data_IF_089412850514
#
_entry.id   IF_089412850514
#
_cell.length_a   1.000
_cell.length_b   1.000
_cell.length_c   1.000
_cell.angle_alpha   90.00
_cell.angle_beta   90.00
_cell.angle_gamma   90.00
#
_symmetry.space_group_name_H-M   'P 1'
#
loop_
_entity.id
_entity.type
_entity.pdbx_description
1 polymer ?
#
# COMPACT_ATOMS: atom_id res chain seq x y z
N UNK A 1 5.33 13.70 6.31
CA UNK A 1 4.89 14.41 5.69
C UNK A 1 4.78 16.28 5.80
N UNK A 2 4.63 16.91 4.84
CA UNK A 2 4.62 18.36 4.97
C UNK A 2 3.27 18.95 5.42
N UNK A 3 2.10 18.04 5.54
CA UNK A 3 0.90 18.56 5.67
C UNK A 3 -0.36 17.17 5.78
N UNK A 4 -1.07 17.13 6.13
CA UNK A 4 -2.41 16.17 6.04
C UNK A 4 -2.08 15.77 4.60
N UNK A 5 -1.83 14.20 4.36
CA UNK A 5 -1.15 14.24 2.91
C UNK A 5 -1.44 12.14 2.96
N UNK A 6 -2.29 11.26 2.25
CA UNK A 6 -1.85 10.14 2.48
C UNK A 6 -1.38 9.97 1.11
N UNK A 7 -0.94 8.20 1.24
CA UNK A 7 -0.23 8.02 -0.44
C UNK A 7 -0.54 6.14 -0.56
N UNK A 8 -0.69 6.19 -1.59
CA UNK A 8 -0.83 4.70 -1.91
C UNK A 8 0.53 4.01 -2.53
N UNK A 9 0.53 2.92 -1.73
CA UNK A 9 2.00 2.28 -1.93
C UNK A 9 2.69 0.86 -2.35
N UNK A 10 2.79 1.04 -3.79
CA UNK A 10 3.26 -0.54 -4.43
C UNK A 10 4.17 -1.16 -3.94
N UNK A 11 4.70 -2.27 -3.38
CA UNK A 11 5.83 -2.87 -2.93
C UNK A 11 5.98 -4.09 -4.06
N UNK A 12 7.26 -4.62 -4.92
CA UNK A 12 7.14 -5.63 -5.32
C UNK A 12 8.63 -5.89 -5.20
N UNK A 13 8.88 -7.19 -5.08
CA UNK A 13 10.18 -7.74 -5.17
C UNK A 13 11.36 -7.30 -6.70
N UNK A 14 12.50 -6.41 -6.07
CA UNK A 14 13.08 -5.29 -7.08
C UNK A 14 13.50 -6.31 -8.97
N UNK A 15 13.84 -7.65 -8.30
CA UNK A 15 14.48 -8.31 -9.43
C UNK A 15 13.29 -8.81 -9.91
N UNK A 16 11.99 -9.08 -9.34
CA UNK A 16 10.61 -10.13 -10.28
C UNK A 16 9.97 -9.15 -9.64
N UNK A 17 8.84 -8.64 -10.52
CA UNK A 17 7.78 -7.61 -10.32
C UNK A 17 6.69 -8.56 -10.07
N UNK A 18 6.64 -9.92 -10.62
CA UNK A 18 5.39 -10.86 -10.27
C UNK A 18 5.47 -11.29 -8.67
N UNK A 19 6.60 -11.18 -8.20
CA UNK A 19 6.16 -10.94 -6.57
C UNK A 19 6.21 -9.61 -6.05
N UNK A 20 4.98 -9.38 -5.60
CA UNK A 20 4.54 -7.71 -5.33
C UNK A 20 3.46 -8.18 -4.26
N UNK A 21 3.27 -6.92 -3.19
CA UNK A 21 2.57 -7.22 -2.26
C UNK A 21 1.23 -7.58 -2.69
N UNK A 22 0.62 -8.64 -1.30
CA UNK A 22 -0.51 -9.02 -1.56
C UNK A 22 -1.18 -8.55 -0.22
N UNK A 23 -2.25 -8.12 -0.32
CA UNK A 23 -3.49 -7.14 0.73
C UNK A 23 -4.09 -8.40 1.18
N UNK A 24 -4.38 -9.41 0.60
CA UNK A 24 -5.64 -10.74 0.86
C UNK A 24 -4.74 -11.16 2.38
N UNK A 25 -3.25 -11.51 1.64
CA UNK A 25 -2.79 -12.31 2.74
C UNK A 25 -2.49 -12.01 3.95
N UNK A 26 -1.82 -10.26 3.93
CA UNK A 26 -1.57 -9.57 5.12
C UNK A 26 -2.94 -9.29 6.10
N UNK A 27 -3.97 -9.06 5.13
CA UNK A 27 -5.19 -8.77 6.22
C UNK A 27 -5.50 -10.18 6.39
N UNK A 28 -5.48 -11.48 6.25
CA UNK A 28 -6.05 -12.28 7.19
C UNK A 28 -4.88 -12.67 7.95
N UNK A 29 -3.75 -11.96 8.12
CA UNK A 29 -3.47 -12.35 9.58
C UNK A 29 -3.25 -11.36 10.54
N UNK A 30 -3.38 -9.69 9.92
CA UNK A 30 -3.40 -8.54 10.75
C UNK A 30 -4.96 -7.90 10.96
N UNK A 31 -5.66 -8.03 10.15
CA UNK A 31 -6.49 -7.26 9.70
C UNK A 31 -6.83 -6.40 9.06
N UNK A 32 -7.54 -5.40 8.79
CA UNK A 32 -7.49 -4.62 7.69
C UNK A 32 -6.86 -3.13 7.80
N UNK A 33 -6.19 -3.04 8.89
CA UNK A 33 -5.15 -1.95 9.37
C UNK A 33 -4.12 -2.51 9.67
N UNK A 34 -2.91 -2.38 9.42
CA UNK A 34 -1.86 -2.71 9.82
C UNK A 34 -0.93 -1.55 11.13
N UNK A 35 -0.24 -2.13 11.23
CA UNK A 35 0.60 -1.25 12.51
C UNK A 35 1.99 -1.93 12.84
N UNK A 36 2.88 -1.50 13.96
CA UNK A 36 4.17 -1.78 14.28
C UNK A 36 4.49 -2.91 14.28
N UNK A 37 5.23 -3.87 14.01
CA UNK A 37 5.30 -5.16 13.95
C UNK A 37 4.66 -6.29 12.98
N UNK A 38 3.70 -5.96 12.54
CA UNK A 38 3.16 -6.23 10.85
C UNK A 38 3.87 -6.40 9.60
N UNK A 39 3.39 -7.47 9.16
CA UNK A 39 4.59 -7.94 7.78
C UNK A 39 3.94 -7.42 6.83
N UNK A 40 4.00 -7.04 5.45
CA UNK A 40 3.28 -7.14 4.32
C UNK A 40 3.95 -8.30 3.36
N UNK A 41 2.79 -9.15 3.10
CA UNK A 41 3.52 -10.45 1.91
C UNK A 41 3.33 -10.27 0.80
N UNK A 42 4.31 -10.87 -0.04
CA UNK A 42 4.17 -10.87 -1.07
C UNK A 42 2.87 -12.24 -1.64
N UNK A 43 2.93 -12.24 -2.80
CA UNK A 43 1.87 -12.60 -3.90
C UNK A 43 2.54 -14.25 -3.68
N UNK A 44 1.15 -14.90 -4.28
CA UNK A 44 1.24 -16.49 -4.50
C UNK A 44 2.17 -16.35 -5.94
N UNK A 45 2.96 -17.41 -6.04
CA UNK A 45 3.51 -18.85 -5.26
C UNK A 45 4.50 -17.84 -4.47
N UNK A 46 5.30 -17.08 -4.46
CA UNK A 46 6.23 -16.67 -3.82
C UNK A 46 5.69 -16.81 -1.90
N UNK A 47 4.94 -16.18 -1.63
CA UNK A 47 4.38 -16.25 -0.13
C UNK A 47 5.30 -16.24 1.07
N UNK A 48 6.31 -14.82 0.84
CA UNK A 48 6.97 -14.51 2.03
C UNK A 48 7.21 -12.84 2.63
N UNK A 49 7.33 -12.27 3.85
CA UNK A 49 7.42 -11.36 4.10
C UNK A 49 8.09 -10.55 2.92
N UNK A 50 7.50 -9.11 2.59
CA UNK A 50 8.83 -8.23 1.78
C UNK A 50 9.17 -7.13 2.53
N UNK A 51 7.87 -6.85 3.69
CA UNK A 51 8.66 -5.77 4.79
C UNK A 51 8.03 -6.03 5.80
N UNK A 52 8.59 -5.43 7.10
CA UNK A 52 7.62 -5.43 8.64
C UNK A 52 7.96 -3.93 8.90
N UNK A 53 6.72 -3.48 9.02
CA UNK A 53 6.36 -2.07 9.96
C UNK A 53 7.37 -1.62 11.43
N UNK A 54 8.52 -0.97 11.45
CA UNK A 54 9.19 -0.57 12.34
C UNK A 54 9.24 0.25 13.23
N UNK A 55 8.35 1.60 12.66
CA UNK A 55 8.37 2.82 13.52
C UNK A 55 6.66 3.31 12.49
N UNK A 56 5.56 3.86 13.91
CA UNK A 56 4.72 4.48 13.03
C UNK A 56 4.47 5.60 14.31
N UNK A 57 4.40 6.73 13.55
CA UNK A 57 4.02 8.07 14.71
C UNK A 57 2.03 8.09 15.10
N UNK A 58 1.68 7.09 14.04
CA UNK A 58 0.20 7.68 14.24
C UNK A 58 -0.18 6.25 15.09
N UNK A 59 0.52 5.31 15.64
CA UNK A 59 0.18 4.31 16.63
C UNK A 59 -0.67 4.49 17.42
N UNK A 60 -0.39 5.42 18.24
CA UNK A 60 -1.90 5.93 19.05
C UNK A 60 -2.50 6.29 19.03
N UNK A 61 -2.98 6.35 17.45
CA UNK A 61 -4.57 6.53 16.93
C UNK A 61 -5.48 5.33 17.06
N UNK A 62 -4.78 4.15 16.92
CA UNK A 62 -5.46 2.77 17.42
C UNK A 62 -6.99 2.61 16.46
N UNK A 63 -8.19 2.57 17.01
CA UNK A 63 -9.39 2.46 16.36
C UNK A 63 -10.31 3.73 17.00
N UNK A 64 -11.08 4.55 16.11
CA UNK A 64 -11.97 5.49 16.60
C UNK A 64 -12.91 4.86 17.02
N UNK A 65 -13.93 5.66 17.31
CA UNK A 65 -14.89 5.15 17.62
C UNK A 65 -15.96 4.99 17.25
N UNK A 66 -16.21 4.97 15.48
CA UNK A 66 -16.62 4.36 14.63
C UNK A 66 -15.51 3.49 13.88
N UNK A 67 -15.48 2.37 14.17
CA UNK A 67 -13.75 1.75 13.95
C UNK A 67 -12.76 1.98 12.81
N UNK A 68 -12.99 3.67 12.68
CA UNK A 68 -11.67 3.64 11.78
C UNK A 68 -10.41 3.33 12.39
N UNK A 69 -9.51 3.41 11.53
CA UNK A 69 -7.63 3.19 11.63
C UNK A 69 -7.25 3.80 10.50
N UNK A 70 -5.62 3.97 11.17
CA UNK A 70 -4.89 4.42 9.65
C UNK A 70 -4.22 3.02 9.30
N UNK A 71 -3.94 2.98 8.27
CA UNK A 71 -2.49 2.31 7.08
C UNK A 71 -3.73 0.83 6.85
N UNK A 72 -4.97 1.08 5.87
CA UNK A 72 -5.01 0.19 6.08
C UNK A 72 -4.62 -1.04 4.33
N UNK A 73 -4.84 -2.10 4.69
CA UNK A 73 -4.77 -2.98 3.63
C UNK A 73 -5.88 -3.64 3.02
N UNK A 74 -6.96 -2.70 2.89
CA UNK A 74 -8.41 -3.28 2.29
C UNK A 74 -8.01 -3.21 0.67
N UNK A 75 -7.11 -2.62 0.02
CA UNK A 75 -6.54 -2.50 -1.52
C UNK A 75 -7.69 -1.88 -2.18
N UNK A 76 -7.80 -0.73 -1.77
CA UNK A 76 -8.86 0.14 -2.46
C UNK A 76 -7.28 1.05 -3.04
N UNK A 77 -8.12 1.82 -3.80
CA UNK A 77 -7.00 2.72 -4.52
C UNK A 77 -7.84 3.73 -5.49
N UNK A 78 -7.97 5.02 -5.68
CA UNK A 78 -8.56 5.37 -7.27
C UNK A 78 -8.52 5.18 -8.23
N UNK A 79 -8.70 4.95 -9.27
CA UNK A 79 -8.58 4.40 -10.72
C UNK A 79 -9.48 4.72 -11.55
N UNK A 80 -8.31 4.59 -12.82
CA UNK A 80 -9.44 5.39 -14.15
C UNK A 80 -10.70 4.40 -14.95
N UNK A 81 -10.79 3.32 -14.39
CA UNK A 81 -12.08 2.83 -14.56
C UNK A 81 -13.41 3.02 -14.15
N UNK A 82 -13.56 2.97 -12.47
CA UNK A 82 -14.03 3.35 -11.49
C UNK A 82 -14.83 4.91 -12.60
N UNK A 83 -13.99 5.86 -12.29
CA UNK A 83 -13.84 7.02 -12.81
C UNK A 83 -14.95 7.29 -14.00
N UNK A 84 -14.37 6.41 -15.14
CA UNK A 84 -14.75 6.29 -16.10
C UNK A 84 -16.40 5.77 -16.58
N UNK A 85 -16.29 4.53 -15.22
CA UNK A 85 -18.11 4.04 -14.83
C UNK A 85 -19.31 4.86 -14.40
N UNK A 86 -18.38 5.55 -13.61
CA UNK A 86 -19.09 6.55 -12.71
C UNK A 86 -19.65 8.12 -13.88
N UNK A 87 -18.37 8.62 -13.90
CA UNK A 87 -18.66 10.10 -14.43
C UNK A 87 -18.75 10.47 -16.09
N UNK A 88 -18.41 8.76 -16.90
CA UNK A 88 -18.01 8.69 -18.20
C UNK A 88 -16.89 9.66 -18.96
N UNK A 89 -16.13 10.08 -18.19
CA UNK A 89 -14.97 10.94 -18.62
C UNK A 89 -13.78 10.07 -18.24
N UNK A 90 -13.07 10.50 -19.58
CA UNK A 90 -11.82 9.81 -18.82
C UNK A 90 -11.15 10.86 -17.72
N UNK A 91 -10.44 9.90 -17.26
CA UNK A 91 -10.06 10.42 -15.93
C UNK A 91 -8.60 9.99 -15.48
N UNK A 92 -7.66 10.53 -15.43
CA UNK A 92 -6.06 9.91 -15.30
C UNK A 92 -5.13 10.41 -14.12
N UNK A 93 -5.69 11.47 -13.14
CA UNK A 93 -5.22 12.36 -12.17
C UNK A 93 -5.47 11.48 -10.99
N UNK A 94 -5.33 9.67 -11.06
CA UNK A 94 -5.22 8.76 -9.76
C UNK A 94 -4.17 8.11 -9.30
N UNK A 95 -4.52 7.64 -8.38
CA UNK A 95 -3.46 6.47 -7.32
C UNK A 95 -2.68 5.56 -8.82
N UNK A 96 -4.10 5.01 -9.50
CA UNK A 96 -3.60 4.06 -10.20
C UNK A 96 -2.93 4.16 -11.37
N UNK A 97 -2.57 5.25 -11.78
CA UNK A 97 -2.90 6.09 -13.28
C UNK A 97 -1.43 6.48 -12.56
N UNK A 98 -0.88 7.04 -11.92
CA UNK A 98 0.42 7.69 -11.11
C UNK A 98 1.30 6.23 -11.03
N UNK A 99 0.64 5.40 -10.26
CA UNK A 99 1.66 4.24 -10.40
C UNK A 99 2.18 3.43 -11.60
N UNK A 100 1.20 3.20 -12.30
CA UNK A 100 1.04 2.73 -14.29
C UNK A 100 2.58 4.10 -14.51
N UNK A 101 2.01 4.94 -14.81
CA UNK A 101 2.92 6.19 -15.18
C UNK A 101 4.81 6.16 -14.82
N UNK A 102 4.63 5.78 -13.32
CA UNK A 102 6.05 5.59 -12.95
C UNK A 102 6.41 4.40 -13.38
N UNK A 103 6.29 2.93 -13.13
CA UNK A 103 6.58 2.12 -13.78
C UNK A 103 6.84 1.67 -14.93
N UNK A 104 6.33 2.65 -15.89
CA UNK A 104 6.37 2.48 -17.72
C UNK A 104 7.47 3.48 -17.57
N UNK A 105 7.84 4.84 -17.12
CA UNK A 105 8.88 5.53 -17.36
C UNK A 105 10.31 4.90 -16.38
N UNK A 106 10.48 4.97 -15.42
CA UNK A 106 11.32 3.70 -14.84
C UNK A 106 11.44 2.44 -15.21
N UNK A 107 10.91 1.65 -15.59
CA UNK A 107 11.00 0.29 -15.99
C UNK A 107 11.18 -0.01 -17.19
N UNK A 108 10.58 1.12 -18.07
CA UNK A 108 10.63 0.73 -19.68
C UNK A 108 9.76 -0.35 -19.94
N UNK A 109 8.40 -0.86 -19.17
CA UNK A 109 7.79 -1.79 -19.23
C UNK A 109 6.69 -1.18 -20.20
N UNK A 110 6.30 -2.22 -20.92
CA UNK A 110 4.27 -1.37 -21.75
C UNK A 110 3.76 -1.23 -20.93
N UNK A 111 2.49 -0.57 -21.25
CA UNK A 111 1.42 -0.66 -20.93
C UNK A 111 1.12 -1.71 -20.30
N UNK A 112 0.40 -2.46 -21.47
CA UNK A 112 -0.06 -3.90 -21.36
C UNK A 112 1.04 -4.63 -19.71
N UNK A 113 1.86 -4.60 -20.20
CA UNK A 113 2.72 -5.40 -18.79
C UNK A 113 2.17 -4.93 -17.33
N UNK A 114 2.30 -2.98 -17.40
CA UNK A 114 2.33 -2.45 -15.84
C UNK A 114 0.94 -2.84 -15.49
N UNK A 115 -0.23 -3.13 -16.45
CA UNK A 115 -1.82 -3.49 -16.15
C UNK A 115 -1.81 -4.67 -15.46
N UNK A 116 -0.85 -5.58 -15.84
CA UNK A 116 -0.73 -6.62 -15.27
C UNK A 116 -0.39 -6.82 -13.86
N UNK A 117 0.65 -6.25 -13.54
CA UNK A 117 1.63 -5.95 -12.31
C UNK A 117 0.78 -4.61 -11.01
N UNK A 118 -0.01 -3.56 -11.75
CA UNK A 118 -0.32 -2.71 -10.84
C UNK A 118 -1.65 -3.51 -10.02
N UNK A 119 -1.47 -3.36 -8.59
CA UNK A 119 -2.15 -4.11 -7.69
C UNK A 119 -2.39 -3.66 -6.57
N UNK A 120 -2.75 -4.52 -5.75
CA UNK A 120 -3.02 -3.70 -3.94
C UNK A 120 -2.09 -2.95 -3.58
N UNK A 121 -2.43 -1.98 -2.74
CA UNK A 121 -1.88 -0.88 -2.18
C UNK A 121 -1.83 -1.26 -0.66
N UNK A 122 -1.01 -0.58 0.15
CA UNK A 122 -1.02 -0.04 1.12
C UNK A 122 -1.12 1.54 0.78
N UNK A 123 -2.56 1.74 1.90
CA UNK A 123 -3.13 3.05 1.64
C UNK A 123 -2.13 3.40 2.96
N UNK A 124 -1.36 4.18 2.78
CA UNK A 124 -0.05 5.07 3.98
C UNK A 124 -0.94 6.23 4.00
N UNK A 125 -1.16 6.16 6.11
CA UNK A 125 -1.84 7.41 6.68
C UNK A 125 -3.65 7.46 6.27
N UNK A 126 -4.14 6.51 5.11
CA UNK A 126 -5.50 7.14 5.07
C UNK A 126 -6.07 6.57 6.45
N UNK A 127 -6.98 7.30 6.83
CA UNK A 127 -8.15 6.36 7.90
C UNK A 127 -9.35 6.13 6.91
N UNK A 128 -9.41 5.11 7.22
CA UNK A 128 -10.85 4.02 6.97
C UNK A 128 -11.29 2.92 8.24
N UNK A 129 -12.40 2.62 7.32
CA UNK A 129 -13.51 1.47 8.33
C UNK A 129 -14.35 1.25 8.06
N UNK A 130 -15.41 0.07 8.29
CA UNK A 130 -16.60 -0.18 7.98
C UNK A 130 -17.73 0.26 9.40
N UNK A 131 -18.84 0.51 9.02
CA UNK A 131 -20.13 0.87 9.45
C UNK A 131 -20.07 -0.32 10.30
N UNK A 132 -20.79 0.01 11.85
CA UNK A 132 -20.89 -1.42 12.51
C UNK A 132 -22.26 -2.10 12.17
N UNK A 133 -23.33 -1.54 11.37
CA UNK A 133 -24.75 -1.58 11.44
C UNK A 133 -24.26 -2.28 9.82
N UNK A 134 -23.73 -1.53 8.69
CA UNK A 134 -24.39 -1.68 7.17
C UNK A 134 -23.11 -2.39 6.69
N UNK A 135 -21.44 -2.58 7.68
CA UNK A 135 -20.56 -2.62 7.28
C UNK A 135 -20.17 -2.19 5.86
N UNK A 136 -20.55 -1.04 5.34
CA UNK A 136 -20.03 -0.58 4.62
C UNK A 136 -19.08 0.79 4.65
N UNK A 137 -18.10 0.80 3.76
CA UNK A 137 -16.58 1.32 3.42
C UNK A 137 -16.81 2.15 3.88
N UNK A 138 -15.85 3.38 4.56
CA UNK A 138 -16.19 4.96 4.67
C UNK A 138 -14.25 5.32 5.02
N UNK A 139 -14.29 6.32 4.65
CA UNK A 139 -12.85 7.55 4.86
C UNK A 139 -13.14 8.75 5.59
N UNK A 140 -12.62 8.60 6.29
CA UNK A 140 -12.55 10.12 7.08
C UNK A 140 -10.74 11.29 7.00
N UNK A 141 -10.97 12.18 7.17
CA UNK A 141 -9.53 13.21 6.86
C UNK A 141 -8.72 12.44 8.00
N UNK A 142 -7.35 12.14 7.32
CA UNK A 142 -6.71 11.96 8.01
C UNK A 142 -5.94 12.44 9.18
N UNK A 143 -5.54 11.42 10.23
CA UNK A 143 -5.12 12.07 11.55
C UNK A 143 -3.90 12.73 10.82
N UNK A 144 -2.68 12.72 10.29
CA UNK A 144 -1.56 12.82 9.99
C UNK A 144 -0.93 14.22 9.84
N UNK A 145 -0.09 14.79 10.06
CA UNK A 145 0.38 16.10 10.36
C UNK A 145 1.98 16.12 10.33
N UNK A 146 2.16 17.42 10.17
CA UNK A 146 3.48 17.77 9.23
C UNK A 146 4.60 16.91 9.82
N UNK A 147 5.57 16.01 9.92
CA UNK A 147 6.97 15.58 10.97
C UNK A 147 5.79 14.21 11.10
N UNK A 148 5.39 13.76 11.08
CA UNK A 148 4.60 12.22 10.81
C UNK A 148 5.32 11.43 9.86
N UNK A 149 5.78 10.26 10.06
CA UNK A 149 6.00 8.86 9.59
C UNK A 149 5.97 7.69 9.77
N UNK A 150 5.80 6.92 8.63
CA UNK A 150 5.84 5.37 8.94
C UNK A 150 7.33 4.79 8.06
N UNK A 151 7.73 4.16 8.94
CA UNK A 151 8.97 3.25 8.68
C UNK A 151 8.88 1.55 8.24
N UNK A 152 9.38 1.15 7.29
CA UNK A 152 9.45 -0.17 7.06
C UNK A 152 10.84 -0.88 7.16
N UNK A 153 10.87 -2.05 7.62
CA UNK A 153 12.49 -2.57 7.05
C UNK A 153 12.37 -3.52 5.53
N UNK A 154 12.85 -3.49 5.41
CA UNK A 154 12.61 -4.56 3.89
C UNK A 154 13.88 -5.42 4.15
N UNK A 155 12.71 -6.70 4.05
CA UNK A 155 12.95 -8.18 4.21
C UNK A 155 14.21 -8.76 2.75
N UNK A 156 14.15 -8.24 1.63
CA UNK A 156 14.01 -8.50 0.55
C UNK A 156 14.70 -7.10 -0.29
N UNK A 157 15.14 -7.22 -1.50
CA UNK A 157 15.45 -5.69 -2.10
C UNK A 157 13.98 -5.79 -3.13
N UNK A 158 13.79 -4.32 -2.71
CA UNK A 158 12.44 -3.99 -2.96
C UNK A 158 12.34 -2.84 -4.04
N UNK A 159 11.29 -2.95 -5.05
CA UNK A 159 10.92 -1.30 -5.76
C UNK A 159 9.39 -1.20 -5.13
N UNK A 160 9.80 0.20 -4.21
CA UNK A 160 8.56 0.65 -3.93
C UNK A 160 7.95 1.74 -4.81
N UNK A 161 7.23 1.64 -5.39
CA UNK A 161 5.92 2.94 -5.77
C UNK A 161 4.93 3.47 -5.23
N UNK A 162 5.33 4.85 -5.01
CA UNK A 162 4.71 5.35 -3.79
C UNK A 162 4.03 6.76 -4.77
N UNK A 163 2.63 6.84 -4.85
CA UNK A 163 1.49 7.67 -5.42
C UNK A 163 0.94 8.85 -3.93
N UNK A 164 1.38 9.84 -3.97
CA UNK A 164 0.55 10.74 -3.33
C UNK A 164 -0.75 10.98 -3.53
N UNK A 165 -1.88 10.65 -2.98
CA UNK A 165 -3.26 10.62 -3.32
C UNK A 165 -3.37 12.28 -3.78
N UNK A 166 -4.39 12.06 -4.80
CA UNK A 166 -4.81 13.22 -5.45
C UNK A 166 -6.00 13.93 -4.08
N UNK A 167 -6.17 13.08 -3.27
CA UNK A 167 -7.58 13.17 -2.43
C UNK A 167 -6.86 14.15 -1.31
N UNK A 168 -5.59 14.32 -1.59
CA UNK A 168 -4.85 15.07 -0.02
C UNK A 168 -5.18 14.46 1.21
N UNK A 169 -5.70 14.49 1.90
CA UNK A 169 -6.22 13.62 3.10
C UNK A 169 -7.43 12.69 3.15
N UNK A 170 -7.96 12.73 2.26
CA UNK A 170 -8.97 11.97 2.06
C UNK A 170 -10.26 12.20 2.51
N UNK A 171 -10.39 13.29 3.20
CA UNK A 171 -11.69 14.09 4.17
C UNK A 171 -12.91 14.26 3.10
N UNK A 172 -12.33 13.89 2.15
CA UNK A 172 -13.77 14.62 1.52
C UNK A 172 -14.10 13.51 0.42
N UNK A 173 -14.88 12.61 0.48
CA UNK A 173 -14.64 12.07 -0.73
C UNK A 173 -15.34 11.92 -2.32
N UNK A 174 -14.92 12.02 -2.77
CA UNK A 174 -15.30 12.00 -4.79
C UNK A 174 -15.12 13.48 -4.93
N UNK A 175 -15.11 14.46 -4.04
CA UNK A 175 -14.75 15.83 -4.40
C UNK A 175 -13.53 15.63 -5.79
N UNK A 176 -14.33 15.94 -7.01
CA UNK A 176 -13.43 16.14 -8.42
C UNK A 176 -12.31 17.40 -7.74
N UNK A 177 -12.94 18.15 -6.91
CA UNK A 177 -12.27 19.70 -6.72
C UNK A 177 -10.89 19.40 -6.06
N UNK A 178 -9.69 19.41 -6.22
CA UNK A 178 -8.39 19.26 -6.14
C UNK A 178 -8.12 19.90 -4.80
N UNK A 179 -7.91 18.59 -4.24
CA UNK A 179 -7.40 18.92 -2.66
C UNK A 179 -6.41 19.06 -2.77
N UNK A 180 -6.38 20.22 -1.38
CA UNK A 180 -4.63 20.38 -1.41
C UNK A 180 -3.76 19.16 -1.37
N UNK A 181 -2.91 19.11 -1.95
CA UNK A 181 -2.06 17.76 -1.63
C UNK A 181 -0.45 18.64 -1.10
N UNK A 182 0.35 17.28 -0.29
CA UNK A 182 1.23 17.92 -0.03
C UNK A 182 2.39 16.49 -0.07
N UNK A 183 3.81 17.03 -0.65
CA UNK A 183 4.46 16.47 -1.08
C UNK A 183 4.68 15.23 0.32
N UNK A 184 5.02 13.80 -0.28
CA UNK A 184 5.45 12.92 0.76
C UNK A 184 7.06 12.31 0.40
N UNK A 185 7.74 12.98 1.64
CA UNK A 185 9.17 12.56 1.44
C UNK A 185 9.79 10.94 1.81
N UNK A 186 10.19 10.50 0.86
CA UNK A 186 11.16 9.05 1.17
C UNK A 186 12.50 9.47 1.66
N UNK A 187 12.47 8.40 2.54
CA UNK A 187 14.26 8.25 3.47
C UNK A 187 14.45 7.24 3.36
N UNK A 188 15.60 6.59 2.54
CA UNK A 188 16.33 5.15 2.42
C UNK A 188 17.57 5.10 3.07
N UNK A 189 17.88 4.68 4.15
CA UNK A 189 19.05 4.00 5.01
C UNK A 189 19.89 2.69 5.09
N UNK A 190 20.67 2.33 4.98
CA UNK A 190 21.60 1.08 4.69
C UNK A 190 21.23 0.89 6.56
N UNK A 191 21.40 -0.44 6.84
CA UNK A 191 20.80 -0.92 8.07
C UNK A 191 22.55 -1.23 8.54
N UNK A 192 23.31 -1.58 9.76
CA UNK A 192 24.21 -1.43 9.93
C UNK A 192 24.09 -3.71 9.72
N UNK A 193 24.98 -3.85 9.46
CA UNK A 193 25.39 -5.52 8.95
C UNK A 193 25.30 -6.17 10.41
N UNK A 194 25.78 -5.89 11.10
CA UNK A 194 25.99 -6.44 12.85
C UNK A 194 24.32 -6.65 13.16
N UNK A 195 23.38 -5.64 12.91
CA UNK A 195 21.81 -5.90 12.66
C UNK A 195 21.53 -7.14 12.01
N UNK A 196 21.49 -6.81 10.71
CA UNK A 196 21.62 -7.84 10.13
C UNK A 196 21.76 -9.36 10.13
N UNK A 197 23.14 -9.83 10.76
CA UNK A 197 23.65 -10.83 11.44
C UNK A 197 22.23 -11.16 11.81
N UNK A 198 21.34 -10.86 12.82
CA UNK A 198 20.63 -11.10 13.63
C UNK A 198 19.08 -11.90 13.26
N UNK A 199 18.49 -11.38 11.55
CA UNK A 199 17.63 -11.23 11.63
C UNK A 199 17.56 -12.55 9.95
N UNK A 200 16.65 -13.18 10.63
CA UNK A 200 16.15 -14.07 10.05
C UNK A 200 15.15 -13.35 8.76
N UNK A 201 15.97 -13.87 7.38
CA UNK A 201 15.31 -13.45 6.61
C UNK A 201 13.72 -14.14 6.04
N UNK A 202 12.75 -13.46 5.76
CA UNK A 202 11.67 -14.17 5.06
C UNK A 202 12.00 -15.25 3.70
N UNK A 203 11.57 -16.53 3.54
CA UNK A 203 11.95 -17.56 2.39
C UNK A 203 10.74 -17.61 1.50
N UNK A 204 10.84 -17.49 0.48
CA UNK A 204 10.23 -17.74 -0.47
C UNK A 204 9.49 -19.28 0.11
N UNK A 205 7.92 -19.69 -0.11
CA UNK A 205 7.22 -20.87 0.34
C UNK A 205 7.74 -22.14 -0.37
N UNK A 206 8.21 -22.99 0.14
CA UNK A 206 8.92 -24.37 -0.77
C UNK A 206 7.63 -25.45 -1.08
N UNK A 207 6.59 -24.93 -1.50
CA UNK A 207 5.41 -25.40 -1.63
C UNK A 207 5.49 -26.20 -3.32
N UNK A 208 5.36 -27.59 -3.75
CA UNK A 208 6.00 -27.80 -5.11
C UNK A 208 4.85 -27.52 -5.98
N UNK A 209 3.93 -26.89 -5.49
CA UNK A 209 2.74 -26.20 -6.30
C UNK A 209 1.75 -27.23 -7.32
N UNK A 210 1.92 -28.13 -7.20
CA UNK A 210 1.23 -29.60 -7.48
C UNK A 210 -0.28 -29.66 -7.05
N UNK A 211 -0.53 -28.84 -6.27
CA UNK A 211 -2.16 -28.74 -5.66
C UNK A 211 -2.79 -30.27 -5.84
N UNK A 212 -2.52 -31.22 -5.21
CA UNK A 212 -2.90 -32.79 -5.06
C UNK A 212 -3.01 -33.16 -6.76
N UNK A 213 -2.75 -32.74 -7.42
CA UNK A 213 -2.18 -33.13 -8.93
C UNK A 213 -0.96 -34.30 -9.27
N UNK A 214 -1.35 -35.55 -9.31
CA UNK A 214 -0.76 -36.49 -10.04
C UNK A 214 -0.14 -36.49 -11.87
N UNK A 215 1.32 -36.68 -11.75
CA UNK A 215 1.58 -36.31 -13.52
C UNK A 215 0.93 -37.61 -13.67
#
# INVERSE_FOLDING_TARGET
VEGPQVGDLNLFQANNLEEKFYSGKTRALYGTHISVGDKMFSSFPYLRSLATITWDTLDWYGYDKDGGSVHDVIGTRCDPYTSKLISGSDYHHCCHSNITRALVKEKGLSKDEVEKIVHDVLNVFMLTGFTNDTKQYFMKSSPVRPGDFLEFFAETDLLGVLSTCPGGDCGSQHSSDIAKCYPLKVSIWDVDKKFLEGIKVSKVSSYNRNHGLTD
#
